data_IF_231230513757
#
_entry.id   IF_231230513757
#
_cell.length_a   1.000
_cell.length_b   1.000
_cell.length_c   1.000
_cell.angle_alpha   90.00
_cell.angle_beta   90.00
_cell.angle_gamma   90.00
#
_symmetry.space_group_name_H-M   'P 1'
#
loop_
_entity.id
_entity.type
_entity.pdbx_description
1 polymer ?
#
# COMPACT_ATOMS: atom_id res chain seq x y z
N UNK A 1 -33.23 -14.37 13.04
CA UNK A 1 -31.74 -14.31 12.15
C UNK A 1 -32.06 -15.33 11.45
N UNK A 2 -31.95 -14.47 10.00
CA UNK A 2 -32.08 -14.96 8.82
C UNK A 2 -30.75 -15.42 8.40
N UNK A 3 -30.54 -16.44 7.86
CA UNK A 3 -28.83 -17.06 7.20
C UNK A 3 -28.09 -15.42 7.05
N UNK A 4 -29.00 -14.62 5.78
CA UNK A 4 -28.02 -13.97 5.84
C UNK A 4 -27.56 -12.42 7.49
N UNK A 5 -28.40 -12.79 8.20
CA UNK A 5 -27.71 -11.96 9.60
C UNK A 5 -27.03 -12.93 10.64
N UNK A 6 -26.26 -13.77 10.17
CA UNK A 6 -25.57 -14.92 11.10
C UNK A 6 -24.19 -13.82 11.02
N UNK A 7 -23.54 -13.89 12.68
CA UNK A 7 -22.62 -13.07 12.48
C UNK A 7 -21.23 -13.86 11.61
N UNK A 8 -20.87 -15.44 11.72
CA UNK A 8 -19.89 -15.26 10.59
C UNK A 8 -20.36 -14.83 8.99
N UNK A 9 -21.39 -15.09 8.61
CA UNK A 9 -21.90 -14.63 7.23
C UNK A 9 -21.59 -13.28 7.15
N UNK A 10 -21.36 -12.61 8.15
CA UNK A 10 -20.97 -10.91 7.87
C UNK A 10 -19.67 -11.16 8.35
N UNK A 11 -19.46 -11.63 9.03
CA UNK A 11 -17.62 -11.74 9.16
C UNK A 11 -17.06 -11.84 8.25
N UNK A 12 -17.40 -12.48 7.47
CA UNK A 12 -16.60 -13.12 6.21
C UNK A 12 -17.14 -12.56 5.12
N UNK A 13 -17.89 -11.83 4.94
CA UNK A 13 -18.51 -11.31 3.84
C UNK A 13 -17.75 -10.06 3.64
N UNK A 14 -17.55 -9.45 4.98
CA UNK A 14 -16.55 -7.84 4.95
C UNK A 14 -14.68 -8.83 4.65
N UNK A 15 -14.22 -10.08 5.30
CA UNK A 15 -13.22 -10.29 4.98
C UNK A 15 -12.88 -10.39 3.39
N UNK A 16 -14.10 -11.01 2.45
CA UNK A 16 -14.04 -11.39 1.37
C UNK A 16 -13.95 -9.97 0.68
N UNK A 17 -14.92 -8.94 0.59
CA UNK A 17 -15.06 -7.68 0.56
C UNK A 17 -13.55 -6.78 0.50
N UNK A 18 -13.01 -7.20 1.29
CA UNK A 18 -11.51 -6.40 1.81
C UNK A 18 -10.75 -6.88 0.63
N UNK A 19 -10.40 -8.47 0.95
CA UNK A 19 -9.46 -9.38 -0.06
C UNK A 19 -9.57 -8.94 -1.20
N UNK A 20 -11.06 -8.87 -2.24
CA UNK A 20 -11.47 -8.73 -3.62
C UNK A 20 -10.80 -7.11 -3.95
N UNK A 21 -11.17 -6.13 -2.81
CA UNK A 21 -10.94 -5.14 -3.55
C UNK A 21 -9.14 -4.81 -3.17
N UNK A 22 -8.63 -5.54 -2.45
CA UNK A 22 -6.95 -5.45 -2.48
C UNK A 22 -5.95 -6.09 -3.61
N UNK A 23 -7.04 -7.38 -3.93
CA UNK A 23 -6.25 -8.13 -5.18
C UNK A 23 -7.24 -7.39 -6.57
N UNK A 24 -7.86 -6.55 -6.79
CA UNK A 24 -8.91 -6.01 -7.41
C UNK A 24 -9.41 -6.63 -8.55
N UNK A 25 -9.86 -8.03 -7.76
CA UNK A 25 -11.13 -8.88 -8.21
C UNK A 25 -12.37 -8.74 -7.79
N UNK A 26 -13.30 -10.02 -8.81
CA UNK A 26 -14.62 -9.90 -8.25
C UNK A 26 -14.62 -10.70 -6.96
N UNK A 27 -15.42 -10.72 -5.72
CA UNK A 27 -15.70 -11.65 -5.03
C UNK A 27 -15.77 -12.61 -4.73
N UNK A 28 -15.97 -13.62 -5.95
CA UNK A 28 -15.85 -14.50 -6.13
C UNK A 28 -15.18 -15.45 -6.15
N UNK A 29 -13.79 -14.06 -6.94
CA UNK A 29 -12.81 -14.95 -7.18
C UNK A 29 -11.76 -15.14 -5.76
N UNK A 30 -12.37 -14.84 -4.71
CA UNK A 30 -11.83 -15.25 -2.96
C UNK A 30 -12.15 -16.48 -2.72
N UNK A 31 -11.18 -17.26 -2.70
CA UNK A 31 -11.71 -18.56 -2.06
C UNK A 31 -11.20 -18.28 -0.33
N UNK A 32 -12.31 -18.68 0.43
CA UNK A 32 -12.11 -19.25 1.56
C UNK A 32 -11.46 -20.24 1.68
N UNK A 33 -10.06 -20.21 2.68
CA UNK A 33 -9.18 -21.86 3.29
C UNK A 33 -9.80 -22.11 4.46
N UNK A 34 -10.38 -21.38 5.56
CA UNK A 34 -10.89 -22.08 6.66
C UNK A 34 -10.94 -20.55 7.52
N UNK A 35 -12.12 -21.13 8.53
CA UNK A 35 -12.69 -20.10 9.55
C UNK A 35 -13.02 -20.83 10.81
N UNK A 36 -12.65 -19.62 11.82
CA UNK A 36 -12.64 -20.57 13.03
C UNK A 36 -13.43 -19.43 14.09
N UNK A 37 -14.08 -19.90 15.00
CA UNK A 37 -14.86 -18.88 15.87
C UNK A 37 -13.29 -18.27 17.41
N UNK A 38 -13.16 -17.51 17.78
CA UNK A 38 -12.03 -16.79 18.06
C UNK A 38 -12.39 -15.95 19.30
N UNK A 39 -12.14 -15.75 20.10
CA UNK A 39 -12.29 -14.24 20.88
C UNK A 39 -10.70 -13.70 21.06
N UNK A 40 -11.15 -12.44 20.69
CA UNK A 40 -9.90 -11.27 20.88
C UNK A 40 -9.72 -10.86 21.98
N UNK A 41 -8.65 -9.95 22.54
CA UNK A 41 -8.00 -9.61 23.32
C UNK A 41 -8.59 -8.47 24.04
N UNK A 42 -9.15 -7.54 22.48
CA UNK A 42 -9.32 -5.99 22.52
C UNK A 42 -9.97 -5.77 21.44
N UNK A 43 -10.86 -4.59 21.34
CA UNK A 43 -11.44 -4.20 20.19
C UNK A 43 -10.90 -4.06 18.58
N UNK A 44 -9.36 -4.00 18.92
CA UNK A 44 -8.84 -3.71 17.29
C UNK A 44 -8.52 -5.14 17.35
N UNK A 45 -9.05 -6.41 17.32
CA UNK A 45 -8.95 -7.47 17.67
C UNK A 45 -7.77 -8.42 17.44
N UNK A 46 -6.43 -8.13 18.56
CA UNK A 46 -4.98 -7.81 19.10
C UNK A 46 -4.33 -7.48 17.87
N UNK A 47 -4.90 -6.88 16.73
CA UNK A 47 -4.20 -6.13 15.84
C UNK A 47 -4.22 -4.57 15.88
N UNK A 48 -3.80 -4.15 16.97
CA UNK A 48 -3.74 -2.91 16.95
C UNK A 48 -2.54 -1.99 16.50
N UNK A 49 -2.77 -0.84 16.02
CA UNK A 49 -1.69 0.39 15.49
C UNK A 49 -1.07 0.88 16.10
N UNK A 50 -0.31 1.36 15.56
CA UNK A 50 0.74 2.65 16.89
C UNK A 50 -0.54 3.96 17.16
N UNK A 51 -1.45 4.27 16.64
CA UNK A 51 -2.35 5.14 17.13
C UNK A 51 -3.64 4.70 17.06
N UNK A 52 -3.70 3.54 17.46
CA UNK A 52 -5.18 3.20 17.75
C UNK A 52 -5.59 3.01 19.19
N UNK A 53 -6.81 3.40 19.56
CA UNK A 53 -7.29 3.39 21.04
C UNK A 53 -8.39 2.33 21.07
N UNK A 54 -7.41 1.38 21.07
CA UNK A 54 -8.41 -0.04 21.65
C UNK A 54 -9.06 0.25 23.09
N UNK A 55 -10.42 -0.61 23.10
CA UNK A 55 -10.78 -0.57 24.17
C UNK A 55 -10.58 -2.32 24.32
N UNK A 56 -9.76 -2.59 26.00
CA UNK A 56 -9.76 -3.45 26.24
C UNK A 56 -10.97 -4.38 27.17
N UNK A 57 -12.03 -5.02 25.88
CA UNK A 57 -12.91 -6.12 26.21
C UNK A 57 -12.44 -6.92 25.28
N UNK A 58 -12.61 -7.96 25.75
CA UNK A 58 -12.64 -9.51 25.22
C UNK A 58 -13.93 -9.33 24.01
N UNK A 59 -13.56 -9.17 22.71
CA UNK A 59 -14.24 -9.38 21.46
C UNK A 59 -14.64 -10.49 20.96
N UNK A 60 -15.99 -11.19 20.55
CA UNK A 60 -15.94 -12.48 20.25
C UNK A 60 -16.50 -12.07 18.85
N UNK A 61 -15.71 -13.23 18.24
CA UNK A 61 -15.09 -12.98 16.69
C UNK A 61 -14.36 -14.42 15.96
N UNK A 62 -13.87 -14.33 14.80
CA UNK A 62 -13.71 -15.29 13.64
C UNK A 62 -12.39 -14.64 13.18
N UNK A 63 -11.03 -15.74 13.23
CA UNK A 63 -10.18 -16.28 12.67
C UNK A 63 -10.32 -17.29 11.71
N UNK A 64 -10.21 -15.91 10.00
CA UNK A 64 -10.80 -15.83 8.80
C UNK A 64 -9.39 -16.42 7.79
N UNK A 65 -9.01 -17.11 7.43
CA UNK A 65 -8.54 -17.51 6.53
C UNK A 65 -8.88 -17.55 4.93
N UNK A 66 -8.45 -16.61 3.85
CA UNK A 66 -8.96 -16.52 2.55
C UNK A 66 -7.59 -17.00 1.75
N UNK A 67 -8.07 -17.19 0.29
CA UNK A 67 -6.74 -17.90 -0.54
C UNK A 67 -5.85 -16.85 -0.91
N UNK A 68 -4.82 -16.83 -1.69
CA UNK A 68 -3.51 -16.01 -1.54
C UNK A 68 -2.96 -15.84 0.01
N UNK A 69 -3.61 -16.85 0.85
CA UNK A 69 -3.34 -16.87 2.19
C UNK A 69 -3.30 -15.71 3.10
N UNK A 70 -4.77 -14.71 2.62
CA UNK A 70 -5.07 -13.61 3.24
C UNK A 70 -5.25 -14.11 4.51
N UNK A 71 -5.09 -14.07 6.22
CA UNK A 71 -5.77 -13.77 7.38
C UNK A 71 -6.19 -12.40 7.91
N UNK A 72 -7.39 -13.09 8.58
CA UNK A 72 -8.46 -11.85 8.92
C UNK A 72 -8.69 -12.10 10.30
N UNK A 73 -8.75 -11.38 11.10
CA UNK A 73 -9.78 -10.86 12.52
C UNK A 73 -10.65 -10.40 12.39
N UNK A 74 -11.45 -10.95 12.46
CA UNK A 74 -13.03 -10.02 12.50
C UNK A 74 -13.48 -10.50 14.36
N UNK A 75 -15.03 -9.32 13.77
CA UNK A 75 -16.01 -9.31 14.96
C UNK A 75 -17.28 -10.03 14.67
N UNK A 76 -18.21 -10.08 15.60
CA UNK A 76 -19.10 -10.54 15.43
C UNK A 76 -20.15 -9.28 14.26
N UNK A 77 -19.63 -8.24 14.30
CA UNK A 77 -20.01 -7.24 14.12
C UNK A 77 -19.94 -6.59 11.87
N UNK A 78 -18.67 -7.34 12.00
CA UNK A 78 -18.27 -6.86 10.79
C UNK A 78 -17.03 -6.47 10.54
N UNK A 79 -16.58 -5.71 11.67
CA UNK A 79 -15.53 -5.41 11.77
C UNK A 79 -13.98 -6.14 10.85
N UNK A 80 -13.56 -6.07 10.11
CA UNK A 80 -12.21 -6.96 10.06
C UNK A 80 -11.38 -6.19 9.64
N UNK A 81 -10.20 -6.58 10.25
CA UNK A 81 -8.53 -6.43 10.24
C UNK A 81 -7.47 -7.41 9.80
N UNK A 82 -6.95 -7.17 8.93
CA UNK A 82 -6.53 -8.53 7.87
C UNK A 82 -4.69 -8.40 8.89
N UNK A 83 -4.45 -9.80 9.10
CA UNK A 83 -3.28 -10.10 9.89
C UNK A 83 -2.27 -10.12 8.97
N UNK A 84 -0.81 -8.90 9.30
CA UNK A 84 0.28 -8.98 8.56
C UNK A 84 1.02 -10.20 8.25
N UNK A 85 0.93 -11.30 7.90
CA UNK A 85 1.91 -12.42 7.82
C UNK A 85 3.27 -12.47 7.97
N UNK A 86 3.95 -12.99 8.28
CA UNK A 86 5.77 -12.94 8.32
C UNK A 86 6.46 -12.64 7.03
N UNK A 87 5.98 -13.61 6.49
CA UNK A 87 6.34 -14.12 5.10
C UNK A 87 6.33 -13.77 3.90
N UNK A 88 6.65 -13.14 2.90
CA UNK A 88 6.41 -12.69 1.60
C UNK A 88 5.25 -13.67 0.89
N UNK A 89 4.68 -12.81 0.56
CA UNK A 89 3.52 -13.34 -0.13
C UNK A 89 3.72 -12.63 -1.82
N UNK A 90 4.15 -13.19 -2.89
CA UNK A 90 4.29 -12.77 -4.26
C UNK A 90 3.26 -11.96 -4.55
N UNK A 91 1.79 -12.36 -4.50
CA UNK A 91 0.87 -11.67 -5.23
C UNK A 91 0.24 -10.36 -4.10
N UNK A 92 0.93 -10.25 -2.93
CA UNK A 92 0.63 -9.11 -2.24
C UNK A 92 1.40 -8.25 -1.75
N UNK A 93 2.41 -8.32 -1.87
CA UNK A 93 3.59 -7.94 -2.14
C UNK A 93 4.01 -6.71 -2.92
N UNK A 94 4.38 -5.10 -1.95
CA UNK A 94 4.53 -4.14 -2.73
C UNK A 94 6.26 -3.81 -2.84
N UNK A 95 6.67 -4.27 -4.30
CA UNK A 95 8.07 -3.26 -4.53
C UNK A 95 7.79 -1.97 -5.41
N UNK A 96 8.94 -1.48 -4.49
CA UNK A 96 8.85 0.16 -5.14
C UNK A 96 10.16 0.36 -5.18
N UNK A 97 10.25 1.53 -6.42
CA UNK A 97 11.76 2.02 -7.09
C UNK A 97 11.08 2.94 -7.02
N UNK A 98 11.71 4.48 -6.73
CA UNK A 98 11.70 5.67 -6.88
C UNK A 98 12.99 6.07 -7.53
N UNK A 99 13.02 6.91 -8.77
CA UNK A 99 14.51 7.14 -9.08
C UNK A 99 14.09 8.86 -9.88
N UNK A 100 15.25 9.75 -9.35
CA UNK A 100 15.05 10.81 -9.95
C UNK A 100 16.25 10.95 -10.31
N UNK A 101 16.49 11.43 -11.39
CA UNK A 101 17.80 11.93 -12.36
C UNK A 101 17.80 12.88 -13.23
N UNK A 102 18.91 13.68 -13.58
CA UNK A 102 19.03 14.77 -14.82
C UNK A 102 19.98 15.36 -14.34
N UNK A 103 19.73 16.57 -14.61
CA UNK A 103 20.98 17.93 -14.78
C UNK A 103 22.13 17.92 -15.50
N UNK A 104 22.86 18.89 -15.93
CA UNK A 104 24.17 18.83 -17.05
C UNK A 104 24.99 18.11 -16.95
N UNK A 105 25.27 17.41 -15.42
CA UNK A 105 26.22 16.37 -14.74
C UNK A 105 25.52 14.78 -14.51
N UNK A 106 24.43 14.65 -15.41
CA UNK A 106 24.11 13.65 -15.31
C UNK A 106 23.74 12.70 -14.02
N UNK A 107 23.49 13.33 -13.06
CA UNK A 107 23.80 12.81 -11.90
C UNK A 107 21.81 11.62 -11.40
N UNK A 108 21.98 10.55 -10.73
CA UNK A 108 21.02 9.90 -9.94
C UNK A 108 21.17 9.85 -9.06
N UNK A 109 20.10 9.59 -8.20
CA UNK A 109 19.25 8.93 -6.94
C UNK A 109 18.54 8.27 -7.09
N UNK A 110 18.15 7.20 -6.40
CA UNK A 110 16.92 6.10 -6.05
C UNK A 110 16.86 5.70 -4.77
N UNK A 111 15.34 5.50 -4.32
CA UNK A 111 15.12 4.79 -2.83
C UNK A 111 14.51 3.48 -3.45
N UNK A 112 15.24 2.48 -3.04
CA UNK A 112 14.15 0.90 -3.50
C UNK A 112 13.41 0.16 -1.61
N UNK A 113 12.78 -0.34 -2.17
CA UNK A 113 12.09 -0.92 -1.42
C UNK A 113 10.84 -2.09 -1.63
N UNK A 114 10.29 -3.06 -0.76
CA UNK A 114 9.41 -3.65 -0.52
C UNK A 114 8.66 -3.48 0.70
N UNK A 115 7.76 -4.27 0.83
CA UNK A 115 6.84 -3.89 1.80
C UNK A 115 6.88 -4.74 3.06
N UNK A 116 7.86 -6.26 2.61
CA UNK A 116 9.08 -6.50 3.84
C UNK A 116 10.27 -6.04 4.47
N UNK A 117 10.60 -5.09 3.81
CA UNK A 117 11.81 -3.95 4.55
C UNK A 117 10.67 -2.55 5.66
N UNK A 118 9.41 -2.65 5.40
CA UNK A 118 8.66 -1.31 5.77
C UNK A 118 7.77 -1.84 6.97
N UNK A 119 7.93 -0.97 8.12
CA UNK A 119 6.96 -1.21 9.45
C UNK A 119 5.73 -1.62 8.70
N UNK A 120 4.81 -1.98 9.63
CA UNK A 120 3.46 -2.82 9.34
C UNK A 120 2.62 -1.19 8.82
N UNK A 121 2.44 -0.15 9.61
CA UNK A 121 2.21 1.39 9.86
C UNK A 121 2.68 1.74 8.40
N UNK A 122 3.65 1.73 7.94
CA UNK A 122 4.14 2.48 6.35
C UNK A 122 3.94 1.35 5.59
N UNK A 123 3.49 0.13 5.54
CA UNK A 123 3.07 -0.61 4.61
C UNK A 123 1.58 -0.15 3.96
N UNK A 124 0.80 -0.26 5.13
CA UNK A 124 -0.67 0.38 5.69
C UNK A 124 -0.50 1.60 4.56
N UNK A 125 0.18 2.45 5.35
CA UNK A 125 0.32 3.85 4.91
C UNK A 125 0.81 3.66 2.98
N UNK A 126 1.53 3.20 2.60
CA UNK A 126 1.49 2.77 1.49
C UNK A 126 0.91 2.40 0.47
N UNK A 127 -0.28 0.94 1.19
CA UNK A 127 -1.32 0.74 0.57
C UNK A 127 -2.14 1.57 0.41
N UNK A 128 -2.68 2.46 1.01
CA UNK A 128 -3.47 3.89 1.23
C UNK A 128 -3.30 4.40 0.02
N UNK A 129 -2.09 4.71 0.28
CA UNK A 129 -1.78 6.00 -0.60
C UNK A 129 -1.59 5.13 -2.29
N UNK A 130 -1.31 4.13 -2.60
CA UNK A 130 -1.36 3.38 -3.89
C UNK A 130 -2.68 3.49 -4.66
N UNK A 131 -3.66 3.39 -3.71
CA UNK A 131 -5.27 3.27 -3.57
C UNK A 131 -6.10 4.36 -4.08
N UNK A 132 -5.31 5.43 -3.16
CA UNK A 132 -5.92 6.51 -3.83
C UNK A 132 -5.85 7.52 -4.57
N UNK A 133 -4.13 7.61 -4.94
CA UNK A 133 -3.74 7.53 -6.36
C UNK A 133 -4.23 7.26 -7.52
N UNK A 134 -4.84 5.80 -7.40
CA UNK A 134 -5.39 4.90 -8.21
C UNK A 134 -3.86 4.68 -9.26
N UNK A 135 -3.28 3.91 -8.97
CA UNK A 135 -1.90 4.42 -9.17
C UNK A 135 -1.73 4.10 -10.68
N UNK A 136 -2.01 2.63 -10.56
CA UNK A 136 -1.97 1.65 -11.60
C UNK A 136 -2.40 2.23 -13.11
N UNK A 137 -3.25 3.17 -13.03
CA UNK A 137 -4.31 3.71 -14.03
C UNK A 137 -3.90 5.06 -14.65
N UNK A 138 -2.68 5.48 -13.87
CA UNK A 138 -2.08 6.78 -14.10
C UNK A 138 -1.30 7.07 -15.80
N UNK A 139 -1.83 8.27 -16.31
CA UNK A 139 -1.15 8.34 -17.95
C UNK A 139 0.30 8.95 -17.63
N UNK A 140 1.12 8.12 -18.71
CA UNK A 140 1.98 9.32 -18.81
C UNK A 140 2.13 9.66 -20.36
N UNK A 141 2.24 10.98 -19.93
CA UNK A 141 2.82 11.79 -21.37
C UNK A 141 4.08 11.83 -21.58
N UNK A 142 4.53 12.02 -23.30
CA UNK A 142 5.88 11.96 -23.13
C UNK A 142 5.96 13.78 -23.39
N UNK A 143 6.97 14.13 -22.99
CA UNK A 143 7.81 15.40 -22.97
C UNK A 143 7.37 16.28 -24.66
N UNK A 144 6.73 17.13 -24.69
CA UNK A 144 6.76 17.80 -25.98
C UNK A 144 7.78 18.21 -26.74
N UNK A 145 9.47 18.27 -25.57
CA UNK A 145 10.39 18.75 -26.41
C UNK A 145 11.04 18.21 -25.27
N UNK A 146 12.14 17.96 -25.81
CA UNK A 146 13.73 17.17 -24.86
C UNK A 146 13.87 18.37 -23.96
N UNK A 147 13.94 18.53 -22.51
CA UNK A 147 14.42 19.73 -21.99
C UNK A 147 15.96 19.71 -21.45
N UNK A 148 17.17 20.40 -22.01
CA UNK A 148 18.25 19.95 -21.82
C UNK A 148 18.36 20.50 -20.56
N UNK A 149 19.08 19.76 -19.77
CA UNK A 149 19.30 19.77 -18.22
C UNK A 149 18.51 18.92 -17.61
N UNK A 150 17.16 18.55 -18.09
CA UNK A 150 16.04 18.23 -17.03
C UNK A 150 16.00 17.32 -16.33
N UNK A 151 15.14 17.50 -15.17
CA UNK A 151 15.14 16.49 -14.06
C UNK A 151 13.98 15.70 -14.35
N UNK A 152 13.98 14.49 -14.48
CA UNK A 152 13.14 13.05 -14.51
C UNK A 152 13.14 12.38 -13.27
N UNK A 153 12.02 12.25 -12.59
CA UNK A 153 11.53 11.07 -11.82
C UNK A 153 10.62 10.12 -12.25
N UNK A 154 11.14 8.80 -11.70
CA UNK A 154 10.41 8.05 -12.45
C UNK A 154 10.13 6.97 -10.84
N UNK A 155 8.93 6.54 -10.85
CA UNK A 155 8.34 6.11 -10.21
C UNK A 155 7.58 4.83 -10.10
N UNK A 156 8.11 3.55 -10.10
CA UNK A 156 7.84 2.06 -10.36
C UNK A 156 7.67 1.44 -8.96
N UNK A 157 6.12 1.14 -9.29
CA UNK A 157 5.54 0.10 -8.34
C UNK A 157 4.79 -0.87 -8.90
N UNK A 158 4.96 -2.25 -7.99
CA UNK A 158 4.69 -3.15 -7.65
C UNK A 158 3.35 -3.74 -7.08
N UNK A 159 2.29 -4.28 -7.28
CA UNK A 159 1.69 -5.00 -5.90
C UNK A 159 1.50 -6.29 -6.61
N UNK A 160 2.17 -7.44 -5.89
CA UNK A 160 1.92 -8.74 -6.56
C UNK A 160 2.36 -8.73 -7.70
N UNK A 161 1.39 -9.15 -8.84
CA UNK A 161 1.80 -9.37 -10.50
C UNK A 161 1.54 -8.05 -11.06
N UNK A 162 1.01 -6.96 -10.79
CA UNK A 162 0.78 -6.12 -10.84
C UNK A 162 1.74 -5.16 -10.84
N UNK A 163 1.82 -4.62 -12.29
CA UNK A 163 3.47 -3.32 -11.85
C UNK A 163 2.70 -2.25 -12.84
N UNK A 164 3.67 -0.64 -12.71
CA UNK A 164 3.03 0.23 -13.49
C UNK A 164 4.35 1.21 -12.94
N UNK A 165 5.02 1.70 -14.03
CA UNK A 165 5.86 2.80 -13.79
C UNK A 165 5.18 4.40 -14.24
N UNK A 166 5.10 5.54 -13.75
CA UNK A 166 5.03 6.73 -13.56
C UNK A 166 5.92 7.77 -14.02
N UNK A 167 6.17 8.58 -15.09
CA UNK A 167 7.04 9.41 -15.21
C UNK A 167 6.58 10.72 -15.68
N UNK A 168 7.50 11.74 -14.30
CA UNK A 168 7.32 13.01 -14.26
C UNK A 168 8.78 13.54 -14.39
N UNK A 169 8.66 15.05 -14.60
CA UNK A 169 9.78 16.32 -14.79
C UNK A 169 9.70 17.11 -15.87
N UNK A 170 10.85 17.97 -15.88
CA UNK A 170 11.26 18.92 -17.29
C UNK A 170 10.48 18.77 -18.12
N UNK A 171 9.22 19.15 -18.79
CA UNK A 171 8.75 19.27 -19.90
C UNK A 171 7.57 18.38 -20.23
N UNK A 172 6.90 17.13 -18.94
CA UNK A 172 6.33 16.52 -19.08
C UNK A 172 4.89 17.51 -18.33
N UNK A 173 4.08 17.69 -18.93
CA UNK A 173 2.84 18.26 -18.67
C UNK A 173 1.84 17.26 -18.20
N UNK A 174 1.24 17.20 -17.00
CA UNK A 174 0.37 15.99 -16.21
C UNK A 174 -0.30 16.57 -15.42
N UNK A 175 -1.64 16.24 -15.65
CA UNK A 175 -2.93 16.52 -14.96
C UNK A 175 -3.02 16.06 -13.38
N UNK A 176 -2.05 16.16 -13.23
CA UNK A 176 -1.66 15.07 -11.44
C UNK A 176 -2.72 15.27 -10.37
N UNK A 177 -2.97 14.43 -9.69
CA UNK A 177 -4.04 14.69 -8.62
C UNK A 177 -3.35 14.88 -6.85
N UNK A 178 -4.00 15.48 -6.42
CA UNK A 178 -2.89 15.76 -4.77
C UNK A 178 -3.26 13.92 -4.28
N UNK A 179 -3.98 13.34 -4.38
CA UNK A 179 -3.52 11.70 -3.90
C UNK A 179 -2.42 11.42 -4.91
N UNK A 180 -2.37 11.29 -5.74
CA UNK A 180 -0.53 10.86 -6.78
C UNK A 180 0.40 11.81 -5.91
N UNK A 181 0.23 12.99 -5.64
CA UNK A 181 1.27 14.21 -5.21
C UNK A 181 1.23 13.76 -3.69
N UNK A 182 0.72 13.12 -2.80
CA UNK A 182 1.13 12.60 -1.90
C UNK A 182 1.97 11.07 -1.92
N UNK A 183 1.75 10.25 -2.36
CA UNK A 183 2.50 9.03 -2.72
C UNK A 183 4.01 9.45 -3.24
N UNK A 184 3.91 10.29 -4.08
CA UNK A 184 5.33 10.88 -4.62
C UNK A 184 6.35 11.76 -3.43
N UNK A 185 5.40 12.34 -2.56
CA UNK A 185 6.11 13.05 -1.32
C UNK A 185 6.30 12.01 -0.89
N UNK A 186 5.82 10.97 -0.30
CA UNK A 186 5.95 9.63 0.64
C UNK A 186 7.07 9.15 0.49
N UNK A 187 7.39 9.00 -0.99
CA UNK A 187 8.74 7.97 -1.67
C UNK A 187 9.93 9.30 -1.39
N UNK A 188 9.83 10.13 -1.84
CA UNK A 188 10.51 11.33 -1.95
C UNK A 188 11.36 11.93 -0.78
N UNK A 189 10.35 11.87 0.35
CA UNK A 189 11.11 11.76 1.56
C UNK A 189 11.96 10.54 2.16
N UNK A 190 11.89 9.66 1.41
CA UNK A 190 12.87 8.65 1.91
C UNK A 190 13.84 8.18 1.20
N UNK A 191 13.73 8.91 -0.34
CA UNK A 191 15.41 9.26 -1.41
C UNK A 191 16.23 10.41 -0.85
N UNK A 192 17.45 9.77 -0.77
CA UNK A 192 18.25 10.94 -0.98
C UNK A 192 18.34 11.71 -1.61
N UNK A 193 18.76 12.88 -1.21
CA UNK A 193 19.19 14.41 -1.89
C UNK A 193 19.75 14.29 -3.28
N UNK A 194 19.22 14.17 -4.18
CA UNK A 194 19.87 14.23 -5.50
C UNK A 194 21.19 15.28 -5.01
N UNK A 195 21.33 16.58 -4.89
CA UNK A 195 22.34 17.35 -4.54
C UNK A 195 22.14 17.61 -2.69
N UNK A 196 23.69 16.80 -2.11
CA UNK A 196 23.84 16.60 -1.26
C UNK A 196 24.06 17.72 -0.45
N UNK A 197 23.56 18.64 0.76
CA UNK A 197 23.50 19.82 1.21
C UNK A 197 25.35 20.20 1.41
N UNK A 198 25.61 20.80 0.53
CA UNK A 198 27.02 21.14 0.73
C UNK A 198 27.34 21.78 2.25
N UNK A 199 27.75 21.57 3.39
CA UNK A 199 28.21 21.73 4.38
C UNK A 199 29.26 23.02 4.71
N UNK A 200 28.34 24.43 4.39
CA UNK A 200 30.16 25.16 4.47
C UNK A 200 30.52 25.56 5.81
N UNK A 201 31.73 24.96 5.83
CA UNK A 201 32.70 24.80 7.12
C UNK A 201 33.44 26.06 6.03
N UNK A 202 33.29 27.32 5.92
CA UNK A 202 33.97 28.15 5.70
C UNK A 202 34.31 29.14 6.81
N UNK A 203 36.00 28.68 7.33
CA UNK A 203 36.82 29.02 7.94
C UNK A 203 36.63 30.02 8.31
#
# INVERSE_FOLDING_TARGET
>A
MTAADHPAVVALSAAIENAANLLRIPTEGVALEGMEARDWPDSCLGLAEDDDACADVVTPGYLIRLGDGFTYHADQQGNVRRARGDNPRPDTEIRLRYSVSGGIAGRSTSYETDSYQLTKAEDDELRHLITEADFFTIPNSLPDSPVADGITARLWIAVGRRSHEVVRGDGIDAEDTEAFHALVAWVDARTPPLFPEVSGNLA
#
